data_IF_431831335127
#
_entry.id   IF_431831335127
#
_cell.length_a   1.000
_cell.length_b   1.000
_cell.length_c   1.000
_cell.angle_alpha   90.00
_cell.angle_beta   90.00
_cell.angle_gamma   90.00
#
_symmetry.space_group_name_H-M   'P 1'
#
loop_
_entity.id
_entity.type
_entity.pdbx_description
1 polymer ?
#
# COMPACT_ATOMS: atom_id res chain seq x y z
N UNK A 1 30.84 12.65 -69.23
CA UNK A 1 29.33 13.05 -69.98
C UNK A 1 28.39 12.42 -69.24
N UNK A 2 26.92 13.10 -68.54
CA UNK A 2 25.86 12.73 -68.44
C UNK A 2 25.66 11.14 -66.82
N UNK A 3 25.48 11.52 -65.91
CA UNK A 3 24.20 12.50 -65.42
C UNK A 3 22.80 12.15 -65.27
N UNK A 4 22.53 11.00 -64.39
CA UNK A 4 20.99 11.30 -63.94
C UNK A 4 20.75 10.95 -62.06
N UNK A 5 20.44 11.01 -61.84
CA UNK A 5 19.48 12.11 -60.72
C UNK A 5 18.36 10.42 -60.29
N UNK A 6 17.62 9.80 -59.29
CA UNK A 6 16.43 9.93 -59.16
C UNK A 6 16.62 9.01 -57.75
N UNK A 7 15.40 9.57 -56.81
CA UNK A 7 14.36 10.25 -56.63
C UNK A 7 14.44 9.84 -54.67
N UNK A 8 14.26 10.75 -53.65
CA UNK A 8 13.45 10.61 -52.39
C UNK A 8 12.39 9.93 -52.47
N UNK A 9 11.66 9.59 -51.24
CA UNK A 9 10.31 8.91 -51.43
C UNK A 9 10.21 9.04 -49.87
N UNK A 10 9.73 10.16 -49.24
CA UNK A 10 9.62 10.13 -47.49
C UNK A 10 8.08 9.74 -47.46
N UNK A 11 7.68 8.54 -46.58
CA UNK A 11 6.49 8.29 -46.65
C UNK A 11 6.17 8.13 -44.64
N UNK A 12 6.01 9.44 -44.41
CA UNK A 12 5.66 10.27 -43.39
C UNK A 12 3.69 9.10 -42.93
N UNK A 13 4.77 8.19 -41.77
CA UNK A 13 3.30 7.59 -41.24
C UNK A 13 2.61 8.79 -40.21
N UNK A 14 2.22 9.49 -40.09
CA UNK A 14 0.89 10.16 -39.42
C UNK A 14 0.62 9.04 -37.92
N UNK A 15 1.07 9.08 -36.61
CA UNK A 15 0.89 8.87 -35.73
C UNK A 15 -0.25 9.41 -35.29
N UNK A 16 -1.77 9.11 -35.11
CA UNK A 16 -2.56 9.99 -34.42
C UNK A 16 -2.44 9.76 -33.11
N UNK A 17 -2.16 10.25 -32.40
CA UNK A 17 -2.38 10.46 -31.29
C UNK A 17 -3.62 10.62 -30.24
N UNK A 18 -4.16 9.99 -29.65
CA UNK A 18 -5.41 9.99 -29.04
C UNK A 18 -5.46 11.15 -28.42
N UNK A 19 -6.04 12.21 -28.24
CA UNK A 19 -6.15 13.06 -27.09
C UNK A 19 -7.05 13.03 -25.96
N UNK A 20 -5.89 12.88 -24.52
CA UNK A 20 -7.45 12.17 -23.32
C UNK A 20 -8.25 13.32 -23.35
N UNK A 21 -9.53 12.37 -22.57
CA UNK A 21 -10.70 13.56 -22.25
C UNK A 21 -10.70 14.56 -21.96
N UNK A 22 -11.09 15.71 -21.75
CA UNK A 22 -11.82 16.81 -21.43
C UNK A 22 -12.29 16.15 -20.03
N UNK A 23 -11.64 16.91 -18.64
CA UNK A 23 -11.98 16.87 -17.16
C UNK A 23 -13.35 17.45 -17.00
N UNK A 24 -14.00 18.20 -17.76
CA UNK A 24 -15.46 18.62 -17.41
C UNK A 24 -16.47 17.52 -17.97
N UNK A 25 -16.13 16.28 -18.55
CA UNK A 25 -17.03 15.10 -18.58
C UNK A 25 -17.58 14.41 -17.88
N UNK A 26 -16.42 13.97 -16.99
CA UNK A 26 -16.01 13.08 -15.93
C UNK A 26 -17.50 13.60 -14.70
N UNK A 27 -17.13 14.87 -14.80
CA UNK A 27 -17.66 15.41 -13.15
C UNK A 27 -19.52 15.63 -13.86
N UNK A 28 -19.89 15.77 -15.01
CA UNK A 28 -21.35 15.64 -15.17
C UNK A 28 -21.82 14.15 -14.91
N UNK A 29 -20.98 13.20 -15.76
CA UNK A 29 -21.44 11.85 -15.45
C UNK A 29 -21.19 11.28 -13.89
N UNK A 30 -20.29 11.89 -12.96
CA UNK A 30 -20.14 11.30 -11.58
C UNK A 30 -21.31 12.06 -11.19
N UNK A 31 -21.73 13.36 -11.42
CA UNK A 31 -22.68 14.19 -10.29
C UNK A 31 -24.50 13.39 -10.84
N UNK A 32 -24.44 12.68 -12.52
CA UNK A 32 -25.71 12.19 -12.87
C UNK A 32 -26.01 10.85 -11.89
N UNK A 33 -24.65 9.91 -11.57
CA UNK A 33 -24.62 8.98 -10.95
C UNK A 33 -24.92 9.33 -9.39
N UNK A 34 -24.57 10.28 -8.50
CA UNK A 34 -25.00 10.53 -7.50
C UNK A 34 -26.54 11.39 -7.19
N UNK A 35 -26.96 11.74 -8.28
CA UNK A 35 -28.50 12.51 -8.42
C UNK A 35 -29.53 11.03 -8.29
N UNK A 36 -28.86 9.69 -9.03
CA UNK A 36 -29.76 8.78 -9.08
C UNK A 36 -29.65 7.62 -7.62
N UNK A 37 -28.72 7.71 -7.16
CA UNK A 37 -28.33 7.24 -5.54
C UNK A 37 -29.60 8.11 -4.94
N UNK A 38 -30.17 9.53 -4.65
CA UNK A 38 -30.57 10.02 -3.75
C UNK A 38 -31.95 9.78 -3.98
N UNK A 39 -32.37 9.47 -5.01
CA UNK A 39 -33.40 8.76 -5.38
C UNK A 39 -34.62 7.28 -5.15
N UNK A 40 -34.27 6.69 -3.98
CA UNK A 40 -35.37 6.21 -3.27
C UNK A 40 -35.90 4.26 -4.45
N UNK A 41 -34.78 4.09 -5.06
CA UNK A 41 -34.98 2.93 -6.21
C UNK A 41 -33.91 1.83 -5.63
N UNK A 42 -34.73 1.10 -4.41
CA UNK A 42 -33.73 -0.22 -4.65
C UNK A 42 -33.54 -1.58 -5.46
N UNK A 43 -32.42 -1.72 -5.62
CA UNK A 43 -32.83 -2.63 -6.76
C UNK A 43 -32.53 -3.99 -5.84
N UNK A 44 -33.72 -4.58 -6.57
CA UNK A 44 -34.23 -5.75 -5.89
C UNK A 44 -32.92 -7.33 -5.97
N UNK A 45 -32.57 -7.47 -4.98
CA UNK A 45 -31.60 -8.66 -5.19
C UNK A 45 -31.66 -10.10 -6.40
N UNK A 46 -31.07 -9.86 -7.42
CA UNK A 46 -31.53 -10.85 -8.05
C UNK A 46 -31.24 -11.96 -7.82
N UNK A 47 -31.78 -13.22 -7.47
CA UNK A 47 -31.12 -14.42 -6.99
C UNK A 47 -29.51 -15.12 -7.66
N UNK A 48 -28.26 -14.80 -7.55
CA UNK A 48 -27.64 -15.15 -8.05
C UNK A 48 -27.23 -17.00 -7.66
N UNK A 49 -27.57 -17.85 -9.04
CA UNK A 49 -27.60 -18.97 -8.65
C UNK A 49 -28.81 -19.88 -9.45
N UNK A 50 -28.46 -21.55 -9.87
CA UNK A 50 -29.32 -22.63 -10.25
C UNK A 50 -30.47 -22.17 -9.34
N UNK A 51 -31.68 -22.01 -10.34
CA UNK A 51 -32.73 -22.27 -9.43
C UNK A 51 -32.60 -23.29 -8.22
N UNK A 52 -33.15 -23.47 -6.89
CA UNK A 52 -33.86 -24.04 -5.72
C UNK A 52 -34.34 -25.07 -6.83
N UNK A 53 -33.76 -26.28 -6.74
CA UNK A 53 -34.74 -27.65 -7.30
C UNK A 53 -34.31 -28.20 -8.98
N UNK A 54 -32.87 -27.02 -9.64
CA UNK A 54 -32.66 -27.62 -11.01
C UNK A 54 -31.90 -28.75 -10.59
N UNK A 55 -31.61 -29.34 -11.89
CA UNK A 55 -31.22 -30.52 -11.61
C UNK A 55 -30.33 -30.90 -13.26
N UNK A 56 -29.30 -31.10 -13.85
CA UNK A 56 -28.50 -31.49 -14.90
C UNK A 56 -29.56 -32.15 -15.98
N UNK A 57 -29.94 -31.22 -16.73
CA UNK A 57 -30.72 -32.05 -17.99
C UNK A 57 -32.57 -31.44 -18.20
N UNK A 58 -32.23 -30.23 -17.07
CA UNK A 58 -33.83 -29.88 -16.89
C UNK A 58 -33.89 -28.31 -17.39
N UNK A 59 -34.89 -28.09 -18.39
CA UNK A 59 -34.27 -26.75 -18.92
C UNK A 59 -34.81 -25.52 -17.55
N UNK A 60 -34.36 -24.26 -17.78
CA UNK A 60 -34.59 -22.87 -16.84
C UNK A 60 -35.96 -22.86 -16.77
N UNK A 61 -37.06 -22.82 -17.34
CA UNK A 61 -38.31 -22.53 -17.43
C UNK A 61 -39.03 -23.79 -16.80
N UNK A 62 -39.00 -24.75 -16.69
CA UNK A 62 -39.23 -26.47 -16.35
C UNK A 62 -39.23 -26.23 -14.56
N UNK A 63 -38.07 -25.62 -14.18
CA UNK A 63 -37.42 -25.36 -12.74
C UNK A 63 -38.49 -23.95 -12.23
N UNK A 64 -38.85 -22.96 -12.87
CA UNK A 64 -39.52 -21.53 -12.14
C UNK A 64 -40.90 -22.00 -11.85
N UNK A 65 -41.42 -22.98 -12.80
CA UNK A 65 -43.11 -22.97 -12.68
C UNK A 65 -43.12 -24.11 -12.24
N UNK A 66 -43.07 -24.38 -10.96
CA UNK A 66 -43.46 -25.34 -9.31
C UNK A 66 -44.64 -25.48 -9.66
N UNK A 67 -45.02 -26.60 -10.58
CA UNK A 67 -46.37 -27.17 -10.80
C UNK A 67 -46.30 -28.54 -9.93
N UNK A 68 -47.11 -29.06 -8.82
CA UNK A 68 -46.81 -30.02 -7.68
C UNK A 68 -47.64 -30.94 -9.10
N UNK A 69 -46.80 -32.11 -9.56
CA UNK A 69 -47.46 -32.93 -10.34
C UNK A 69 -48.04 -34.12 -9.36
N UNK A 70 -49.61 -34.57 -9.37
CA UNK A 70 -49.89 -35.60 -8.27
C UNK A 70 -49.63 -36.56 -9.16
N UNK A 71 -49.32 -37.68 -8.21
CA UNK A 71 -49.84 -38.91 -8.28
C UNK A 71 -48.73 -40.31 -9.05
N UNK A 72 -47.50 -40.66 -8.06
CA UNK A 72 -47.60 -41.86 -8.28
C UNK A 72 -46.68 -42.44 -6.84
N UNK A 73 -47.83 -42.91 -6.11
CA UNK A 73 -47.27 -43.83 -4.80
C UNK A 73 -46.88 -45.06 -5.40
N UNK A 74 -45.84 -45.78 -4.70
CA UNK A 74 -45.98 -47.39 -4.76
C UNK A 74 -43.82 -47.03 -3.90
N UNK A 75 -43.99 -47.50 -2.73
CA UNK A 75 -42.94 -48.13 -2.38
C UNK A 75 -42.50 -48.99 -2.77
N UNK A 76 -41.08 -49.38 -3.00
CA UNK A 76 -40.10 -50.67 -2.70
C UNK A 76 -38.75 -50.35 -2.72
N UNK A 77 -38.74 -50.89 -0.70
CA UNK A 77 -37.49 -51.44 -1.20
C UNK A 77 -36.14 -51.07 -1.03
N UNK A 78 -35.40 -50.58 0.19
CA UNK A 78 -33.89 -50.01 0.62
C UNK A 78 -33.29 -51.60 0.53
N UNK A 79 -33.02 -51.64 -0.73
CA UNK A 79 -31.52 -53.22 -0.71
C UNK A 79 -30.46 -52.81 0.08
N UNK A 80 -29.97 -52.88 1.20
CA UNK A 80 -28.85 -53.34 1.51
C UNK A 80 -28.42 -54.30 1.29
N UNK A 81 -27.12 -54.16 0.41
CA UNK A 81 -25.91 -55.33 0.32
C UNK A 81 -24.76 -54.71 0.34
N UNK A 82 -24.18 -54.93 1.23
CA UNK A 82 -23.07 -55.03 1.88
C UNK A 82 -21.94 -55.54 1.24
N UNK A 83 -20.51 -55.56 0.56
CA UNK A 83 -20.04 -56.01 0.23
C UNK A 83 -18.52 -55.27 0.21
N UNK A 84 -16.94 -55.82 0.88
CA UNK A 84 -16.15 -54.95 1.04
C UNK A 84 -15.06 -55.62 -0.27
N UNK A 85 -14.96 -54.21 -0.59
CA UNK A 85 -12.92 -54.46 -1.69
C UNK A 85 -13.42 -54.28 -2.93
N UNK A 86 -12.10 -53.38 -3.13
CA UNK A 86 -11.89 -53.25 -4.83
C UNK A 86 -12.60 -52.68 -5.39
N UNK A 87 -12.00 -51.20 -5.42
CA UNK A 87 -12.01 -50.14 -6.50
C UNK A 87 -11.10 -49.05 -6.65
N UNK A 88 -10.08 -49.14 -7.28
CA UNK A 88 -9.46 -47.53 -7.66
C UNK A 88 -9.81 -46.45 -7.95
N UNK A 89 -10.78 -45.58 -7.27
CA UNK A 89 -12.47 -44.18 -7.53
C UNK A 89 -10.66 -43.31 -7.24
N UNK A 90 -10.15 -43.04 -8.17
CA UNK A 90 -9.33 -41.63 -8.40
C UNK A 90 -10.38 -40.55 -8.47
N UNK A 91 -10.03 -40.14 -6.93
CA UNK A 91 -10.99 -38.81 -6.09
C UNK A 91 -10.89 -37.79 -7.95
N UNK A 92 -12.01 -36.96 -8.07
CA UNK A 92 -12.51 -37.01 -8.97
C UNK A 92 -12.12 -35.01 -9.00
N UNK A 93 -11.05 -34.85 -9.37
CA UNK A 93 -10.90 -33.25 -8.71
C UNK A 93 -11.60 -32.16 -9.24
N UNK A 94 -13.05 -31.91 -9.21
CA UNK A 94 -13.42 -30.71 -9.11
C UNK A 94 -12.47 -29.60 -8.43
N UNK A 95 -12.03 -28.40 -9.32
CA UNK A 95 -11.89 -27.23 -9.24
C UNK A 95 -10.27 -27.06 -9.67
N UNK A 96 -10.28 -25.72 -9.94
CA UNK A 96 -8.77 -24.98 -10.67
C UNK A 96 -7.60 -25.56 -9.82
N UNK A 97 -6.53 -26.09 -10.58
CA UNK A 97 -5.35 -25.99 -10.03
C UNK A 97 -4.77 -25.24 -8.74
N UNK A 98 -4.29 -26.23 -7.67
CA UNK A 98 -3.64 -25.23 -6.65
C UNK A 98 -2.86 -23.89 -7.27
N UNK A 99 -2.95 -22.93 -7.03
CA UNK A 99 -2.48 -21.39 -7.23
C UNK A 99 -1.07 -22.09 -6.73
N UNK A 100 -0.13 -21.52 -7.87
CA UNK A 100 1.08 -21.22 -7.32
C UNK A 100 1.42 -20.34 -5.96
N UNK A 101 2.27 -20.99 -5.16
CA UNK A 101 2.65 -20.29 -3.99
C UNK A 101 3.02 -18.63 -3.98
N UNK A 102 1.79 -18.10 -3.64
CA UNK A 102 2.65 -16.49 -3.93
C UNK A 102 4.15 -16.60 -3.26
N UNK A 103 4.70 -15.71 -4.40
CA UNK A 103 5.98 -15.43 -3.05
C UNK A 103 5.99 -14.58 -2.28
N UNK A 104 6.95 -14.81 -1.42
CA UNK A 104 7.36 -14.34 0.55
C UNK A 104 7.65 -13.10 -0.17
N UNK A 105 7.22 -11.96 0.86
CA UNK A 105 7.34 -10.93 1.13
C UNK A 105 9.03 -10.59 0.57
N UNK A 106 9.80 -11.51 0.96
CA UNK A 106 11.13 -11.15 1.12
C UNK A 106 12.00 -11.78 -0.57
N UNK A 107 11.33 -12.83 -0.85
CA UNK A 107 11.57 -13.31 -2.38
C UNK A 107 11.06 -11.84 -3.12
N UNK A 108 9.80 -10.97 -3.40
CA UNK A 108 9.70 -9.98 -4.09
C UNK A 108 10.86 -9.27 -4.01
N UNK A 109 10.93 -8.62 -2.57
CA UNK A 109 12.17 -7.73 -1.99
C UNK A 109 13.35 -8.21 -3.13
N UNK A 110 14.06 -9.06 -3.02
CA UNK A 110 15.17 -9.91 -3.58
C UNK A 110 14.78 -9.85 -5.25
N UNK A 111 13.69 -9.86 -5.58
CA UNK A 111 13.72 -9.82 -6.96
C UNK A 111 13.17 -8.19 -7.71
N UNK A 112 13.10 -7.09 -7.11
CA UNK A 112 12.88 -5.95 -6.73
C UNK A 112 14.09 -5.23 -7.04
N UNK A 113 14.55 -5.07 -8.07
CA UNK A 113 16.01 -4.39 -8.71
C UNK A 113 15.87 -2.70 -8.64
N UNK A 114 15.63 -2.57 -7.53
CA UNK A 114 15.69 -0.98 -6.92
C UNK A 114 16.58 -0.26 -7.33
N UNK A 115 16.03 0.87 -8.66
CA UNK A 115 16.97 2.33 -9.09
C UNK A 115 16.84 3.48 -7.70
N UNK A 116 18.34 3.55 -7.73
CA UNK A 116 18.10 4.63 -6.81
C UNK A 116 18.63 5.93 -7.27
N UNK A 117 18.43 6.86 -6.88
CA UNK A 117 18.48 8.58 -7.84
C UNK A 117 19.72 8.78 -7.14
N UNK A 118 20.87 9.36 -8.27
CA UNK A 118 22.04 9.38 -8.00
C UNK A 118 22.72 11.15 -7.06
N UNK A 119 23.14 10.96 -6.14
CA UNK A 119 23.36 12.41 -5.33
C UNK A 119 24.56 13.09 -6.41
N UNK A 120 24.26 14.53 -6.77
CA UNK A 120 25.04 15.36 -7.53
C UNK A 120 25.86 16.33 -6.68
N UNK A 121 27.07 16.39 -6.60
CA UNK A 121 27.93 17.61 -5.71
C UNK A 121 27.41 18.91 -7.25
N UNK A 122 26.79 19.56 -6.71
CA UNK A 122 26.51 20.70 -7.01
C UNK A 122 27.59 22.12 -6.91
N UNK A 123 28.58 21.81 -6.68
CA UNK A 123 29.33 22.89 -5.71
C UNK A 123 29.86 23.39 -6.84
N UNK A 124 30.50 25.14 -7.22
CA UNK A 124 31.03 25.81 -8.68
C UNK A 124 32.76 25.75 -7.91
N UNK A 125 33.30 25.27 -8.79
CA UNK A 125 34.89 25.29 -8.71
C UNK A 125 35.40 26.49 -9.27
N UNK A 126 36.15 27.12 -8.49
CA UNK A 126 36.79 28.49 -9.54
C UNK A 126 37.69 28.57 -10.12
N UNK A 127 37.73 28.92 -11.36
CA UNK A 127 38.61 28.08 -12.76
C UNK A 127 40.38 28.85 -11.91
N UNK A 128 41.20 27.82 -11.96
CA UNK A 128 42.63 27.91 -11.85
C UNK A 128 42.94 28.26 -13.28
N UNK A 129 43.45 29.68 -13.35
CA UNK A 129 43.91 30.14 -14.46
C UNK A 129 44.77 29.09 -15.30
N UNK A 130 44.05 28.09 -16.17
CA UNK A 130 45.17 27.59 -17.12
C UNK A 130 45.07 28.54 -18.18
N UNK A 131 45.95 28.76 -18.46
CA UNK A 131 46.39 29.62 -19.75
C UNK A 131 45.76 28.88 -21.25
N UNK A 132 44.31 28.68 -22.22
CA UNK A 132 44.14 28.41 -23.07
C UNK A 132 42.50 28.09 -22.46
N UNK A 133 41.69 29.34 -23.15
CA UNK A 133 40.42 29.38 -23.99
C UNK A 133 39.45 29.33 -22.35
N UNK A 134 38.46 30.37 -22.37
CA UNK A 134 37.27 30.26 -21.10
C UNK A 134 36.35 29.25 -21.51
N UNK A 135 37.07 28.10 -20.35
CA UNK A 135 35.33 27.70 -20.70
C UNK A 135 34.48 27.88 -18.89
N UNK A 136 33.38 27.50 -19.15
CA UNK A 136 32.16 27.65 -18.04
C UNK A 136 33.18 27.39 -16.77
N UNK A 137 32.42 28.09 -15.81
CA UNK A 137 32.52 27.39 -14.44
C UNK A 137 32.43 26.28 -13.92
N UNK A 138 33.25 25.21 -14.12
CA UNK A 138 32.93 23.71 -13.68
C UNK A 138 31.89 23.55 -12.14
N UNK A 139 30.93 22.78 -12.90
CA UNK A 139 30.86 22.09 -11.68
C UNK A 139 31.31 21.13 -11.02
N UNK A 140 31.33 20.29 -9.83
CA UNK A 140 31.91 19.24 -9.28
C UNK A 140 31.71 17.89 -10.03
N UNK A 141 32.27 16.90 -10.55
CA UNK A 141 31.29 16.01 -11.07
C UNK A 141 31.83 14.33 -10.42
N UNK A 142 31.19 14.96 -9.18
CA UNK A 142 31.01 14.08 -7.84
C UNK A 142 29.49 13.13 -8.16
N UNK A 143 29.62 11.83 -8.67
CA UNK A 143 28.31 10.75 -8.38
C UNK A 143 28.09 10.28 -7.52
N UNK A 144 27.26 10.50 -6.56
CA UNK A 144 27.20 10.27 -5.18
C UNK A 144 26.49 8.89 -5.17
N UNK A 145 26.05 8.06 -3.82
CA UNK A 145 24.88 7.36 -3.79
C UNK A 145 24.05 7.37 -2.78
N UNK A 146 24.50 8.04 -1.92
CA UNK A 146 23.36 8.68 -0.21
C UNK A 146 24.20 10.02 -0.31
N UNK A 147 22.95 10.70 0.60
CA UNK A 147 23.73 11.91 1.50
C UNK A 147 24.43 12.41 2.22
N UNK A 148 24.86 10.78 2.99
CA UNK A 148 25.83 10.82 4.20
C UNK A 148 27.49 10.86 3.59
N UNK A 149 27.37 10.25 2.19
CA UNK A 149 28.37 10.75 1.14
C UNK A 149 29.00 11.90 0.85
N UNK A 150 27.91 12.48 0.45
CA UNK A 150 27.68 14.00 0.00
C UNK A 150 28.09 14.53 1.12
N UNK A 151 27.51 14.55 2.35
CA UNK A 151 27.95 15.47 3.15
C UNK A 151 29.44 15.59 3.51
N UNK A 152 30.22 13.94 3.52
CA UNK A 152 31.20 13.54 3.83
C UNK A 152 32.22 14.85 2.53
N UNK A 153 31.86 14.47 1.43
CA UNK A 153 32.61 14.64 0.08
C UNK A 153 32.74 16.21 0.15
N UNK A 154 31.44 16.70 0.54
CA UNK A 154 31.44 18.30 0.38
C UNK A 154 32.73 19.02 1.58
N UNK A 155 32.53 18.44 2.71
CA UNK A 155 33.12 18.78 3.84
C UNK A 155 34.72 18.29 3.45
N UNK A 156 34.88 16.79 3.16
CA UNK A 156 36.68 16.67 2.66
C UNK A 156 37.11 17.59 0.88
N UNK A 157 36.33 17.60 0.31
CA UNK A 157 36.90 18.08 -0.97
C UNK A 157 36.79 19.98 -1.27
N UNK A 158 35.77 20.04 -0.73
CA UNK A 158 34.93 21.30 -0.65
C UNK A 158 35.37 22.32 0.63
N UNK A 159 35.27 21.94 1.79
CA UNK A 159 35.91 22.34 3.19
C UNK A 159 36.88 22.65 3.93
N UNK A 160 38.39 22.34 3.21
CA UNK A 160 39.78 23.08 3.43
C UNK A 160 40.38 23.89 2.88
N UNK A 161 39.13 25.04 2.49
CA UNK A 161 40.07 26.51 2.21
C UNK A 161 39.32 27.43 3.18
N UNK A 162 40.65 28.01 3.17
CA UNK A 162 40.37 29.17 4.05
C UNK A 162 40.48 30.14 3.82
N UNK A 163 39.29 31.19 3.14
CA UNK A 163 37.97 31.12 4.41
C UNK A 163 37.01 30.35 3.65
N UNK A 164 36.33 29.49 4.49
CA UNK A 164 35.06 28.46 4.43
C UNK A 164 34.04 29.24 3.01
N UNK A 165 34.03 29.17 2.17
CA UNK A 165 32.97 29.98 1.32
C UNK A 165 32.14 28.60 0.73
N UNK A 166 30.82 29.16 0.73
CA UNK A 166 29.78 28.19 0.31
C UNK A 166 29.64 28.34 -1.24
N UNK A 167 30.42 27.88 -2.07
CA UNK A 167 30.09 27.61 -3.34
C UNK A 167 28.71 26.21 -4.48
N UNK A 168 27.98 26.06 -3.64
CA UNK A 168 26.93 25.48 -3.60
C UNK A 168 26.01 25.90 -4.72
N UNK A 169 26.15 25.55 -6.04
CA UNK A 169 25.12 26.17 -7.18
C UNK A 169 24.29 27.56 -6.93
N UNK A 170 23.16 27.77 -6.30
CA UNK A 170 22.80 29.18 -5.40
C UNK A 170 23.52 29.97 -4.38
N UNK A 171 24.16 29.57 -3.66
CA UNK A 171 25.39 30.28 -2.86
C UNK A 171 26.15 30.55 -3.81
N UNK A 172 26.60 30.19 -4.47
CA UNK A 172 28.15 30.73 -5.47
C UNK A 172 27.06 31.78 -6.33
N UNK A 173 25.61 31.92 -6.66
CA UNK A 173 25.69 33.11 -6.91
C UNK A 173 25.35 34.61 -6.42
N UNK A 174 25.55 34.36 -5.10
CA UNK A 174 25.02 35.52 -3.98
C UNK A 174 26.32 36.61 -3.90
N UNK A 175 25.85 37.94 -3.64
CA UNK A 175 26.61 39.18 -3.51
C UNK A 175 25.70 39.92 -2.26
N UNK A 176 27.14 39.50 -1.26
CA UNK A 176 28.50 38.95 -0.95
C UNK A 176 28.66 37.56 -0.98
N UNK A 177 29.41 36.79 -1.00
CA UNK A 177 29.87 35.64 -1.16
C UNK A 177 29.71 35.11 0.38
N UNK A 178 28.88 33.67 0.26
CA UNK A 178 28.45 33.11 1.59
C UNK A 178 29.81 32.72 1.94
N UNK A 179 30.47 33.69 3.26
CA UNK A 179 31.41 32.89 4.27
C UNK A 179 31.26 32.86 5.55
N UNK A 180 32.56 31.95 6.07
CA UNK A 180 31.92 31.44 7.10
C UNK A 180 33.38 31.19 8.02
N UNK A 181 33.24 31.82 9.30
CA UNK A 181 34.20 31.74 10.30
C UNK A 181 34.96 30.27 10.58
N UNK A 182 33.76 29.66 11.11
CA UNK A 182 33.45 28.45 11.75
C UNK A 182 33.29 27.33 11.03
N UNK A 183 33.48 25.70 11.09
CA UNK A 183 33.29 24.81 10.32
C UNK A 183 31.86 24.49 10.63
N UNK A 184 31.30 24.89 11.72
CA UNK A 184 30.28 24.35 12.30
C UNK A 184 28.98 25.19 11.72
N UNK A 185 29.33 26.34 11.44
CA UNK A 185 28.50 27.45 10.93
C UNK A 185 28.27 26.77 9.42
N UNK A 186 29.32 27.05 8.74
CA UNK A 186 29.32 26.04 7.26
C UNK A 186 28.56 24.60 7.32
N UNK A 187 28.64 23.68 8.37
CA UNK A 187 27.35 22.55 8.57
C UNK A 187 26.36 22.85 8.26
N UNK A 188 26.01 23.53 9.45
CA UNK A 188 24.57 23.88 9.51
C UNK A 188 24.34 24.69 8.30
N UNK A 189 24.76 25.66 8.06
CA UNK A 189 24.27 26.20 6.16
C UNK A 189 23.88 25.07 5.47
N UNK A 190 25.26 24.29 5.07
CA UNK A 190 24.69 23.43 3.94
C UNK A 190 23.69 22.44 4.33
N UNK A 191 23.57 21.63 5.48
CA UNK A 191 22.08 21.20 6.32
C UNK A 191 20.95 22.08 5.85
N UNK A 192 20.94 23.14 6.43
CA UNK A 192 19.38 23.54 6.22
C UNK A 192 19.13 24.46 4.99
N UNK A 193 20.20 24.86 4.00
CA UNK A 193 20.26 25.49 2.88
C UNK A 193 19.93 24.18 1.95
N UNK A 194 21.01 23.56 1.76
CA UNK A 194 21.17 22.74 0.65
C UNK A 194 20.57 21.36 1.01
N UNK A 195 20.88 20.63 1.90
CA UNK A 195 20.64 19.08 1.94
C UNK A 195 20.05 18.69 2.40
N UNK A 196 18.50 19.61 3.44
CA UNK A 196 17.23 19.42 3.51
C UNK A 196 16.15 19.42 2.28
N UNK A 197 16.86 19.86 1.56
CA UNK A 197 15.90 20.05 0.41
C UNK A 197 15.59 18.77 -0.16
N UNK A 198 17.22 18.38 -0.67
CA UNK A 198 17.76 16.99 -1.46
C UNK A 198 16.99 15.67 -0.11
N UNK A 199 17.26 15.71 0.95
CA UNK A 199 16.28 14.91 1.82
C UNK A 199 15.29 14.60 1.32
N UNK A 200 14.18 15.19 1.37
CA UNK A 200 13.27 15.78 1.00
C UNK A 200 12.71 14.95 -0.30
N UNK A 201 13.19 15.70 -1.11
CA UNK A 201 13.02 15.18 -2.47
C UNK A 201 13.46 13.72 -2.73
N UNK A 202 14.25 13.66 -2.95
CA UNK A 202 15.15 12.15 -3.34
C UNK A 202 15.55 10.57 -2.08
N UNK A 203 15.14 11.76 -0.48
CA UNK A 203 15.61 10.56 0.67
C UNK A 203 17.18 10.40 0.38
N UNK A 204 17.46 9.79 1.87
CA UNK A 204 18.76 9.52 2.17
C UNK A 204 19.50 8.69 1.36
N UNK A 205 19.06 8.45 -0.02
CA UNK A 205 19.99 6.75 -0.71
C UNK A 205 20.44 5.54 0.06
N UNK A 206 21.16 4.90 -0.90
CA UNK A 206 21.65 3.67 -0.18
C UNK A 206 22.90 4.11 1.25
N UNK A 207 21.67 2.94 1.92
CA UNK A 207 22.26 3.12 3.51
C UNK A 207 23.32 2.08 3.18
N UNK A 208 25.05 3.07 3.24
CA UNK A 208 26.09 1.79 3.02
C UNK A 208 26.63 0.64 4.57
N UNK A 209 25.40 1.20 5.62
CA UNK A 209 25.15 0.28 6.88
C UNK A 209 24.62 -0.86 6.61
N UNK A 210 25.27 -2.16 6.09
CA UNK A 210 24.39 -3.41 5.95
C UNK A 210 23.04 -3.82 6.64
N UNK A 211 22.56 -4.75 6.12
CA UNK A 211 21.64 -5.42 6.99
C UNK A 211 22.04 -5.75 8.52
N UNK A 212 23.28 -6.23 8.52
CA UNK A 212 23.81 -6.55 9.82
C UNK A 212 23.62 -5.49 10.69
N UNK A 213 24.23 -4.54 10.84
CA UNK A 213 24.17 -3.17 11.59
C UNK A 213 22.82 -2.96 11.87
N UNK A 214 21.87 -3.23 10.95
CA UNK A 214 19.99 -2.72 11.26
C UNK A 214 19.85 -3.78 11.99
N UNK A 215 20.29 -5.14 11.85
CA UNK A 215 19.66 -6.33 13.18
C UNK A 215 20.47 -5.97 13.81
N UNK A 216 21.44 -6.36 14.12
CA UNK A 216 22.65 -5.55 15.74
C UNK A 216 21.42 -4.72 16.77
N UNK A 217 21.05 -3.69 15.87
CA UNK A 217 20.48 -2.33 16.71
C UNK A 217 18.95 -2.89 16.82
N UNK A 218 18.57 -3.69 15.93
CA UNK A 218 16.78 -4.40 15.79
C UNK A 218 16.97 -5.46 17.20
N UNK A 219 17.83 -6.64 17.18
CA UNK A 219 18.34 -7.52 18.13
C UNK A 219 18.86 -6.78 19.70
N UNK A 220 19.14 -5.65 19.72
CA UNK A 220 19.31 -5.08 21.24
C UNK A 220 18.18 -5.08 21.57
N UNK A 221 17.94 -5.19 23.15
CA UNK A 221 16.74 -5.34 23.97
C UNK A 221 16.16 -4.23 24.21
N UNK A 222 17.19 -2.83 23.70
CA UNK A 222 17.15 -1.20 23.40
C UNK A 222 15.24 -1.33 22.59
N UNK A 223 13.98 -0.59 23.48
CA UNK A 223 12.67 -0.73 22.76
C UNK A 223 13.60 1.16 21.89
N UNK A 224 12.88 1.32 20.59
CA UNK A 224 13.29 2.09 20.03
C UNK A 224 12.63 3.54 20.76
N UNK A 225 12.88 4.90 20.77
CA UNK A 225 12.61 5.79 21.44
C UNK A 225 11.24 6.50 20.38
N UNK A 226 10.84 6.46 19.05
CA UNK A 226 9.33 6.40 18.72
C UNK A 226 8.45 5.41 19.29
N UNK A 227 8.73 5.01 20.23
CA UNK A 227 8.16 3.67 20.93
C UNK A 227 6.94 4.63 22.09
N UNK A 228 7.87 5.49 22.43
CA UNK A 228 7.74 6.46 23.91
C UNK A 228 7.34 7.49 23.50
N UNK A 229 6.47 8.06 24.79
CA UNK A 229 5.90 9.67 24.66
C UNK A 229 6.37 10.01 25.80
N UNK A 230 7.24 10.83 26.44
CA UNK A 230 7.61 11.22 27.55
C UNK A 230 8.17 10.00 28.81
N UNK A 231 8.83 9.16 28.29
CA UNK A 231 9.33 8.18 28.75
C UNK A 231 8.25 7.14 29.35
N UNK A 232 6.88 7.24 28.65
CA UNK A 232 5.62 6.13 28.88
C UNK A 232 5.99 5.81 27.34
N UNK A 233 5.76 4.20 27.07
CA UNK A 233 5.51 3.66 26.46
C UNK A 233 3.77 3.59 25.40
N UNK A 234 3.87 4.51 24.85
CA UNK A 234 2.34 4.58 23.57
C UNK A 234 2.31 3.34 23.14
N UNK A 235 3.09 3.02 22.54
CA UNK A 235 3.13 2.27 20.99
C UNK A 235 3.37 0.94 21.60
N UNK A 236 2.55 -0.47 21.70
CA UNK A 236 3.38 -1.61 21.87
C UNK A 236 3.60 -1.91 21.25
N UNK A 237 5.16 -2.78 21.43
CA UNK A 237 6.40 -3.38 20.64
C UNK A 237 5.48 -4.20 19.72
N UNK A 238 6.11 -4.36 18.29
CA UNK A 238 5.44 -5.54 17.42
C UNK A 238 6.34 -6.76 17.32
N UNK A 239 7.92 -6.44 17.94
CA UNK A 239 8.78 -7.73 18.08
C UNK A 239 8.54 -9.06 18.54
N UNK A 240 7.85 -8.70 19.87
CA UNK A 240 7.68 -10.22 20.20
C UNK A 240 6.08 -10.74 20.01
N UNK A 241 5.12 -10.06 19.57
CA UNK A 241 3.93 -10.28 19.13
C UNK A 241 3.75 -11.99 18.37
N UNK A 242 3.38 -12.29 19.46
CA UNK A 242 3.11 -14.18 18.80
C UNK A 242 2.04 -14.01 17.69
N UNK A 243 2.54 -14.14 16.65
CA UNK A 243 1.51 -14.48 15.49
C UNK A 243 0.72 -15.71 15.65
N UNK A 244 0.09 -15.44 15.22
CA UNK A 244 -1.40 -16.55 15.67
C UNK A 244 -1.68 -17.54 14.56
N UNK A 245 -1.17 -18.68 14.99
CA UNK A 245 -0.63 -19.83 13.78
C UNK A 245 -2.62 -20.30 13.69
N UNK A 246 -2.74 -20.71 12.26
CA UNK A 246 -3.75 -21.29 11.71
C UNK A 246 -4.56 -21.92 12.41
N UNK A 247 -4.05 -22.68 13.35
CA UNK A 247 -4.86 -24.05 14.14
C UNK A 247 -5.86 -22.74 15.15
N UNK A 248 -5.37 -21.89 15.78
CA UNK A 248 -5.04 -21.33 16.94
C UNK A 248 -6.49 -20.53 16.54
N UNK A 249 -6.04 -19.50 15.08
CA UNK A 249 -6.71 -18.42 14.50
C UNK A 249 -8.61 -19.55 14.22
N UNK A 250 -8.62 -21.18 13.95
CA UNK A 250 -9.84 -21.85 13.78
C UNK A 250 -10.70 -21.78 14.87
N UNK A 251 -9.93 -22.01 16.36
CA UNK A 251 -9.76 -22.24 17.47
C UNK A 251 -10.73 -20.87 18.09
N UNK A 252 -9.78 -19.74 17.96
CA UNK A 252 -10.88 -18.29 18.10
C UNK A 252 -11.51 -18.19 17.09
N UNK A 253 -11.56 -18.42 16.13
CA UNK A 253 -13.14 -18.19 15.41
C UNK A 253 -14.57 -19.37 15.65
N UNK A 254 -13.81 -20.30 16.32
CA UNK A 254 -15.17 -21.32 17.02
C UNK A 254 -15.65 -20.72 18.36
N UNK A 255 -14.92 -20.30 19.00
CA UNK A 255 -15.09 -20.13 20.15
C UNK A 255 -15.90 -18.35 20.45
N UNK A 256 -15.51 -17.78 19.25
CA UNK A 256 -15.84 -16.22 18.97
C UNK A 256 -17.54 -16.30 18.29
N UNK A 257 -17.71 -17.70 17.71
CA UNK A 257 -19.08 -17.98 17.10
C UNK A 257 -20.19 -18.47 18.15
N UNK A 258 -19.51 -19.19 18.77
CA UNK A 258 -20.11 -19.82 19.89
C UNK A 258 -20.44 -18.66 21.71
N UNK A 259 -19.97 -17.63 21.62
CA UNK A 259 -19.73 -16.79 22.40
C UNK A 259 -20.76 -15.56 21.94
N UNK A 260 -20.71 -15.51 20.47
CA UNK A 260 -22.20 -14.70 19.57
C UNK A 260 -23.26 -15.07 19.99
N UNK A 261 -23.59 -17.04 19.73
CA UNK A 261 -24.57 -17.70 19.67
C UNK A 261 -24.84 -17.25 21.03
N UNK A 262 -24.51 -17.64 22.37
CA UNK A 262 -24.66 -17.21 23.74
C UNK A 262 -25.07 -16.04 23.89
N UNK A 263 -24.59 -15.14 23.09
CA UNK A 263 -25.31 -13.58 23.42
C UNK A 263 -26.80 -13.59 22.99
N UNK A 264 -26.56 -13.84 21.75
CA UNK A 264 -28.01 -13.76 21.13
C UNK A 264 -29.01 -14.81 22.03
N UNK A 265 -28.66 -15.88 22.13
CA UNK A 265 -29.66 -16.75 23.06
C UNK A 265 -29.55 -15.75 24.38
N UNK A 266 -29.16 -14.96 25.08
CA UNK A 266 -28.61 -14.54 26.27
C UNK A 266 -29.74 -13.25 25.95
N UNK A 267 -30.05 -12.97 24.59
CA UNK A 267 -30.31 -11.61 24.44
C UNK A 267 -32.06 -11.27 25.26
N UNK A 268 -32.33 -10.59 25.44
CA UNK A 268 -33.82 -10.50 26.23
C UNK A 268 -34.93 -10.31 25.40
N UNK A 269 -36.04 -10.96 25.73
CA UNK A 269 -36.72 -10.70 24.68
C UNK A 269 -37.12 -9.20 24.30
N UNK A 270 -37.92 -9.03 23.29
CA UNK A 270 -38.13 -7.50 22.84
C UNK A 270 -39.59 -6.45 23.80
N UNK A 271 -40.02 -7.78 25.22
CA UNK A 271 -40.97 -7.34 25.68
C UNK A 271 -40.24 -7.01 27.35
N UNK A 272 -39.20 -7.55 27.46
CA UNK A 272 -38.27 -7.77 28.61
C UNK A 272 -37.14 -6.15 28.37
N UNK A 273 -36.92 -6.41 26.95
CA UNK A 273 -36.13 -5.30 26.56
C UNK A 273 -36.72 -4.12 26.84
N UNK A 274 -37.81 -3.79 26.42
CA UNK A 274 -38.56 -2.23 26.53
C UNK A 274 -38.95 -2.49 27.79
N UNK A 275 -39.74 -3.61 28.90
CA UNK A 275 -39.50 -3.24 30.49
C UNK A 275 -37.93 -2.49 31.33
N UNK A 276 -37.20 -2.87 30.40
CA UNK A 276 -35.76 -3.00 31.03
C UNK A 276 -35.24 -1.63 30.90
N UNK A 277 -35.61 -1.06 29.35
CA UNK A 277 -35.29 0.65 28.53
C UNK A 277 -36.45 1.59 29.33
N UNK A 278 -37.32 1.14 29.76
CA UNK A 278 -38.69 2.14 30.19
C UNK A 278 -38.56 2.03 31.92
N UNK A 279 -37.83 1.04 32.29
CA UNK A 279 -37.61 1.27 33.99
C UNK A 279 -36.45 1.71 33.88
N UNK A 280 -35.13 1.85 33.01
CA UNK A 280 -34.10 2.67 33.17
C UNK A 280 -34.30 4.35 33.23
N UNK A 281 -35.27 4.91 31.90
CA UNK A 281 -35.89 5.94 31.73
C UNK A 281 -36.61 6.44 32.78
N UNK A 282 -37.52 5.95 33.20
CA UNK A 282 -38.04 6.24 34.83
C UNK A 282 -37.10 6.32 35.97
N UNK A 283 -35.79 5.19 36.58
CA UNK A 283 -35.00 5.69 37.07
C UNK A 283 -34.26 6.63 36.87
N UNK A 284 -33.61 7.45 35.81
CA UNK A 284 -33.06 8.74 35.40
C UNK A 284 -33.84 9.76 36.00
N UNK A 285 -35.49 9.57 35.90
CA UNK A 285 -36.42 10.98 35.91
C UNK A 285 -36.71 10.73 37.19
N UNK A 286 -36.42 9.94 37.97
CA UNK A 286 -36.28 10.04 39.84
C UNK A 286 -35.22 10.78 40.36
N UNK A 287 -34.27 9.72 39.69
CA UNK A 287 -33.18 10.78 40.10
C UNK A 287 -32.52 12.37 39.50
N UNK A 288 -33.17 12.66 38.62
CA UNK A 288 -33.28 14.24 38.52
C UNK A 288 -34.34 15.09 39.29
N UNK A 289 -35.05 14.49 39.68
CA UNK A 289 -36.29 15.10 40.62
C UNK A 289 -35.93 15.10 42.16
N UNK A 290 -34.84 14.01 42.42
CA UNK A 290 -34.41 14.17 44.03
C UNK A 290 -33.44 15.02 43.91
N UNK A 291 -32.73 15.90 43.34
CA UNK A 291 -32.05 16.77 42.95
C UNK A 291 -32.67 18.26 42.85
N UNK A 292 -33.73 18.54 42.84
CA UNK A 292 -34.52 19.76 42.53
C UNK A 292 -35.20 19.90 43.83
#
# INVERSE_FOLDING_TARGET
MKGKTTATSSREQRVIKPQPPKMGDRATAARAFVQQKIEGQSPQPRPRGRPKGWKPGTAYSEARDGHPSPGSGGGSEAKKKSGPGAGAGEPKRRGRPPRAPEPTARERYLQSQPTYTRFLCEWREEQHEHEHGKEAPRTCPAELQNLETLRRHVYLVHGDTDPLVCRWNKCAAQVPPVEFTDEDAFREHMEREHYRSFAWHVGDGVQNKGIETLKEKLDSDELPAYLFKDGVQVTPSVRNQVLEDDQRARERRRKLRQLLIQKDENAPDEQEYMLQTLGLAQAQRQDVSRFS
#
